data_IF_521075480775
#
_entry.id   IF_521075480775
#
_cell.length_a   1.000
_cell.length_b   1.000
_cell.length_c   1.000
_cell.angle_alpha   90.00
_cell.angle_beta   90.00
_cell.angle_gamma   90.00
#
_symmetry.space_group_name_H-M   'P 1'
#
loop_
_entity.id
_entity.type
_entity.pdbx_description
1 polymer ?
#
# COMPACT_ATOMS: atom_id res chain seq x y z
N UNK A 1 -32.55 -2.66 10.39
CA UNK A 1 -31.92 -2.46 9.51
C UNK A 1 -31.79 -1.07 9.15
N UNK A 2 -30.30 -0.94 8.66
CA UNK A 2 -29.92 0.48 8.33
C UNK A 2 -30.33 0.92 6.58
N UNK A 3 -31.02 2.25 6.59
CA UNK A 3 -31.20 2.68 5.24
C UNK A 3 -30.18 2.60 4.55
N UNK A 4 -30.41 2.42 3.06
CA UNK A 4 -29.38 2.12 2.38
C UNK A 4 -28.08 3.66 1.86
N UNK A 5 -28.55 4.51 2.15
CA UNK A 5 -27.50 5.73 2.50
C UNK A 5 -26.63 5.50 3.54
N UNK A 6 -27.16 5.28 4.66
CA UNK A 6 -26.73 5.02 5.89
C UNK A 6 -25.18 4.07 5.99
N UNK A 7 -25.82 2.84 5.28
CA UNK A 7 -24.85 1.71 4.83
C UNK A 7 -23.69 1.86 3.77
N UNK A 8 -24.51 2.72 3.14
CA UNK A 8 -23.11 3.04 2.26
C UNK A 8 -22.27 4.31 2.71
N UNK A 9 -22.62 4.72 3.55
CA UNK A 9 -21.53 5.69 4.25
C UNK A 9 -20.76 5.32 5.06
N UNK A 10 -21.34 3.65 6.23
CA UNK A 10 -21.06 3.54 6.71
C UNK A 10 -19.29 2.41 5.80
N UNK A 11 -19.95 1.72 4.72
CA UNK A 11 -18.88 0.82 3.90
C UNK A 11 -17.57 1.84 3.06
N UNK A 12 -18.27 3.21 3.25
CA UNK A 12 -17.26 4.65 2.27
C UNK A 12 -16.23 4.74 3.27
N UNK A 13 -16.84 5.15 5.20
CA UNK A 13 -15.61 5.38 5.64
C UNK A 13 -15.01 4.06 6.37
N UNK A 14 -15.24 2.90 6.97
CA UNK A 14 -14.64 1.52 6.76
C UNK A 14 -13.59 1.86 5.69
N UNK A 15 -13.87 2.24 4.70
CA UNK A 15 -12.72 2.02 3.74
C UNK A 15 -11.63 3.15 3.33
N UNK A 16 -12.58 3.97 3.88
CA UNK A 16 -11.10 5.59 3.86
C UNK A 16 -10.07 5.11 5.15
N UNK A 17 -10.84 4.49 6.19
CA UNK A 17 -9.77 4.61 7.42
C UNK A 17 -8.95 3.49 6.89
N UNK A 18 -9.15 2.14 5.71
CA UNK A 18 -7.85 1.17 5.20
C UNK A 18 -6.87 2.14 4.72
N UNK A 19 -7.71 2.95 3.98
CA UNK A 19 -6.88 4.02 2.89
C UNK A 19 -5.89 5.18 3.74
N UNK A 20 -6.51 5.62 4.49
CA UNK A 20 -5.21 6.80 5.73
C UNK A 20 -4.70 5.90 5.91
N UNK A 21 -5.14 4.97 7.07
CA UNK A 21 -3.36 3.90 7.25
C UNK A 21 -2.37 3.71 6.23
N UNK A 22 -3.28 3.04 5.18
CA UNK A 22 -2.31 2.54 3.86
C UNK A 22 -0.97 4.34 3.23
N UNK A 23 -2.08 4.94 3.34
CA UNK A 23 -0.81 6.22 3.25
C UNK A 23 -0.09 6.28 3.87
N UNK A 24 0.15 6.45 5.44
CA UNK A 24 0.59 6.71 6.25
C UNK A 24 1.42 5.73 5.96
N UNK A 25 1.17 5.07 5.78
CA UNK A 25 2.50 3.45 5.65
C UNK A 25 3.48 4.20 4.70
N UNK A 26 3.30 5.40 3.73
CA UNK A 26 3.91 5.23 1.91
C UNK A 26 5.40 5.72 2.47
N UNK A 27 5.49 6.95 3.33
CA UNK A 27 6.90 7.13 3.89
C UNK A 27 7.54 6.38 4.34
N UNK A 28 7.22 5.51 5.16
CA UNK A 28 8.32 4.21 5.55
C UNK A 28 8.71 2.98 5.01
N UNK A 29 7.31 3.14 4.01
CA UNK A 29 7.63 1.95 2.85
C UNK A 29 8.78 2.74 1.94
N UNK A 30 8.78 3.81 1.44
CA UNK A 30 9.88 4.54 0.45
C UNK A 30 11.30 4.55 1.33
N UNK A 31 11.15 4.56 2.30
CA UNK A 31 12.51 4.74 3.14
C UNK A 31 13.07 3.42 2.97
N UNK A 32 12.46 2.15 3.44
CA UNK A 32 12.75 1.10 3.18
C UNK A 32 13.07 0.22 2.10
N UNK A 33 12.12 1.14 0.80
CA UNK A 33 13.66 0.63 -0.65
C UNK A 33 14.68 1.61 -0.74
N UNK A 34 14.51 2.50 -0.23
CA UNK A 34 15.95 3.56 -1.05
C UNK A 34 17.05 2.66 0.00
N UNK A 35 16.56 2.33 0.96
CA UNK A 35 17.91 1.58 2.25
C UNK A 35 18.31 0.38 1.64
N UNK A 36 17.24 -0.44 0.87
CA UNK A 36 17.53 -1.49 0.34
C UNK A 36 18.25 -1.10 -1.16
N UNK A 37 18.09 0.14 -1.66
CA UNK A 37 18.82 0.23 -2.83
C UNK A 37 19.97 1.04 -3.04
N UNK A 38 20.94 1.11 -1.34
CA UNK A 38 22.02 1.73 -1.12
C UNK A 38 23.25 0.66 -1.60
N UNK A 39 23.95 1.12 -1.92
CA UNK A 39 25.23 0.57 -1.71
C UNK A 39 26.18 -0.09 -0.74
N UNK A 40 26.42 -1.39 -0.82
CA UNK A 40 27.13 -2.43 0.51
C UNK A 40 26.29 -3.26 0.75
N UNK A 41 26.33 -3.20 2.19
CA UNK A 41 25.31 -4.41 2.78
C UNK A 41 24.92 -4.41 3.14
N UNK A 42 23.48 -4.52 3.29
CA UNK A 42 22.30 -3.29 3.85
C UNK A 42 22.01 -4.08 5.43
N UNK A 43 21.56 -2.88 6.19
CA UNK A 43 21.68 -3.24 7.83
C UNK A 43 20.52 -4.40 8.24
N UNK A 44 20.47 -5.36 8.76
CA UNK A 44 19.77 -5.77 9.49
C UNK A 44 18.19 -5.62 9.76
N UNK A 45 18.72 -4.16 10.44
CA UNK A 45 17.95 -2.81 11.05
C UNK A 45 16.35 -2.89 9.59
N UNK A 46 17.31 -2.73 7.90
CA UNK A 46 16.03 -2.63 7.41
C UNK A 46 15.61 -3.96 7.48
N UNK A 47 15.90 -4.89 7.18
CA UNK A 47 14.75 -6.40 6.87
C UNK A 47 14.05 -5.89 8.22
N UNK A 48 14.44 -6.00 9.37
CA UNK A 48 13.39 -5.64 10.35
C UNK A 48 12.23 -4.88 9.81
N UNK A 49 12.90 -3.43 9.67
CA UNK A 49 11.33 -2.61 9.51
C UNK A 49 11.03 -2.59 8.18
N UNK A 50 11.45 -3.23 6.92
CA UNK A 50 10.87 -3.30 5.97
C UNK A 50 9.98 -4.83 5.62
N UNK A 51 9.82 -6.02 7.12
CA UNK A 51 9.17 -7.01 7.26
C UNK A 51 8.11 -6.01 8.31
N UNK A 52 8.15 -5.42 9.23
CA UNK A 52 6.96 -4.91 9.77
C UNK A 52 6.30 -3.93 8.83
N UNK A 53 6.77 -3.15 8.00
CA UNK A 53 5.49 -2.36 6.92
C UNK A 53 5.38 -3.23 5.68
N UNK A 54 5.77 -4.31 5.43
CA UNK A 54 4.89 -5.72 4.74
C UNK A 54 3.93 -6.55 5.62
N UNK A 55 4.45 -6.89 6.54
CA UNK A 55 3.31 -7.30 7.42
C UNK A 55 1.86 -6.28 7.69
N UNK A 56 2.28 -4.67 7.79
CA UNK A 56 0.87 -3.88 7.69
C UNK A 56 -0.14 -4.05 6.74
N UNK A 57 0.38 -3.74 5.40
CA UNK A 57 0.27 -4.22 4.35
C UNK A 57 -0.66 -4.95 3.49
N UNK A 58 -0.22 -6.02 4.19
CA UNK A 58 -0.57 -7.50 4.15
C UNK A 58 -1.80 -7.43 4.74
N UNK A 59 -1.93 -6.93 6.27
CA UNK A 59 -3.08 -6.97 7.14
C UNK A 59 -4.25 -5.66 6.38
N UNK A 60 -3.99 -4.63 6.30
CA UNK A 60 -4.70 -3.68 5.11
C UNK A 60 -5.44 -4.17 4.43
N UNK A 61 -4.76 -5.25 3.42
CA UNK A 61 -5.06 -5.52 1.83
C UNK A 61 -5.93 -6.31 2.28
N UNK A 62 -5.58 -7.76 3.31
CA UNK A 62 -6.87 -8.22 3.98
C UNK A 62 -8.10 -7.81 4.05
N UNK A 63 -8.29 -6.77 4.54
CA UNK A 63 -8.97 -6.21 5.24
C UNK A 63 -9.83 -5.27 3.95
N UNK A 64 -9.30 -4.85 3.45
CA UNK A 64 -9.59 -3.84 1.70
C UNK A 64 -10.56 -5.28 1.29
N UNK A 65 -10.01 -6.49 1.36
CA UNK A 65 -10.60 -7.33 0.31
C UNK A 65 -11.55 -7.87 1.02
N UNK A 66 -11.81 -8.04 2.36
CA UNK A 66 -13.02 -8.63 2.73
C UNK A 66 -14.51 -7.00 3.34
N UNK A 67 -13.40 -6.16 2.84
CA UNK A 67 -14.18 -4.99 2.66
C UNK A 67 -15.04 -4.40 1.09
N UNK A 68 -14.19 -5.01 0.24
CA UNK A 68 -14.46 -5.14 -0.85
C UNK A 68 -16.16 -5.45 -1.65
N UNK A 69 -16.46 -4.49 -2.41
CA UNK A 69 -17.91 -4.78 -2.97
C UNK A 69 -18.30 -4.33 -4.05
N UNK A 70 -19.14 -4.73 -5.30
CA UNK A 70 -19.43 -4.05 -6.26
C UNK A 70 -20.28 -3.47 -6.45
N UNK A 71 -19.44 -2.46 -7.53
CA UNK A 71 -20.20 -1.25 -7.23
C UNK A 71 -19.48 -0.73 -8.57
N UNK A 72 -20.44 0.02 -9.29
CA UNK A 72 -20.09 0.91 -10.78
C UNK A 72 -19.87 2.07 -10.44
N UNK A 73 -20.02 2.56 -9.40
CA UNK A 73 -19.62 3.97 -8.95
C UNK A 73 -18.19 3.95 -7.99
N UNK A 74 -17.46 5.10 -8.75
CA UNK A 74 -15.95 5.61 -7.92
C UNK A 74 -16.46 6.22 -6.66
N UNK A 75 -15.47 5.50 -6.02
CA UNK A 75 -13.86 5.01 -6.00
C UNK A 75 -14.28 3.59 -6.29
N UNK A 76 -13.95 2.58 -6.62
CA UNK A 76 -13.79 1.08 -6.67
C UNK A 76 -13.25 0.43 -5.55
N UNK A 77 -13.81 -0.08 -4.57
CA UNK A 77 -13.15 -0.86 -3.42
C UNK A 77 -11.76 -1.74 -3.86
N UNK A 78 -12.05 -2.43 -5.12
CA UNK A 78 -11.48 -3.39 -5.60
C UNK A 78 -10.01 -2.50 -6.22
N UNK A 79 -10.15 -1.51 -6.30
CA UNK A 79 -8.72 -0.72 -6.55
C UNK A 79 -7.75 -0.51 -5.27
N UNK A 80 -8.39 -0.32 -4.24
CA UNK A 80 -7.37 -0.15 -3.09
C UNK A 80 -6.78 -1.37 -2.99
N UNK A 81 -7.63 -2.55 -3.26
CA UNK A 81 -7.06 -4.18 -2.87
C UNK A 81 -5.54 -4.13 -3.97
N UNK A 82 -6.19 -3.69 -5.15
CA UNK A 82 -4.61 -3.62 -5.98
C UNK A 82 -3.16 -2.92 -5.64
N UNK A 83 -3.83 -1.50 -5.29
CA UNK A 83 -2.51 -0.91 -4.85
C UNK A 83 -2.01 -1.00 -3.52
N UNK A 84 -2.78 -1.83 -2.30
CA UNK A 84 -2.38 -2.50 -1.57
C UNK A 84 -1.27 -3.54 -1.86
N UNK A 85 -2.04 -4.43 -2.22
CA UNK A 85 -0.91 -5.79 -3.28
C UNK A 85 0.37 -5.18 -3.72
N UNK A 86 0.08 -4.19 -4.76
CA UNK A 86 1.23 -3.79 -5.41
C UNK A 86 2.23 -3.10 -4.27
N UNK A 87 1.99 -2.36 -3.03
CA UNK A 87 3.00 -1.73 -2.40
C UNK A 87 3.60 -3.41 -1.57
N UNK A 88 2.59 -3.82 -1.36
CA UNK A 88 3.26 -5.39 -0.24
C UNK A 88 4.37 -5.68 -1.50
N UNK A 89 4.19 -6.37 -2.64
CA UNK A 89 4.90 -7.05 -3.55
C UNK A 89 6.11 -6.14 -3.85
N UNK A 90 6.08 -4.53 -3.85
CA UNK A 90 7.29 -3.78 -4.18
C UNK A 90 8.47 -4.05 -2.67
N UNK A 91 7.70 -4.20 -1.48
CA UNK A 91 8.54 -3.56 -0.47
C UNK A 91 9.14 -5.51 -0.43
N UNK A 92 8.30 -6.38 -0.69
CA UNK A 92 8.90 -8.47 -0.85
C UNK A 92 10.10 -8.18 -1.61
N UNK A 93 9.79 -7.55 -3.40
CA UNK A 93 11.01 -7.25 -3.89
C UNK A 93 11.73 -6.92 -3.74
N UNK A 94 12.36 -5.49 -2.95
CA UNK A 94 13.40 -4.94 -2.14
C UNK A 94 13.92 -5.59 -1.50
N UNK A 95 13.20 -6.42 -0.68
CA UNK A 95 13.50 -7.09 0.50
C UNK A 95 14.87 -8.38 -0.06
N UNK A 96 13.81 -9.19 -1.05
CA UNK A 96 14.29 -10.07 -1.78
C UNK A 96 15.51 -9.79 -2.67
N UNK A 97 16.00 -8.52 -3.30
CA UNK A 97 16.96 -8.22 -3.60
C UNK A 97 18.06 -7.69 -2.77
N UNK A 98 17.46 -7.18 -1.47
CA UNK A 98 18.79 -6.92 -0.38
C UNK A 98 19.26 -8.40 0.12
N UNK A 99 18.41 -9.07 0.64
CA UNK A 99 18.80 -10.14 1.20
C UNK A 99 18.79 -11.76 0.50
N UNK A 100 19.21 -11.35 -1.10
CA UNK A 100 19.77 -12.86 -1.63
C UNK A 100 20.66 -13.51 -0.67
N UNK A 101 19.65 -15.39 -1.21
CA UNK A 101 20.19 -16.02 -0.64
C UNK A 101 22.06 -16.05 -1.37
N UNK A 102 21.98 -15.72 -2.70
CA UNK A 102 23.39 -15.49 -3.65
C UNK A 102 23.09 -14.54 -4.59
N UNK A 103 24.60 -13.62 -3.98
CA UNK A 103 24.65 -12.53 -4.93
C UNK A 103 25.35 -12.87 -5.93
N UNK A 104 25.05 -11.88 -7.14
CA UNK A 104 25.01 -11.54 -8.75
C UNK A 104 25.38 -10.54 -8.87
N UNK A 105 25.92 -10.12 -10.09
CA UNK A 105 25.92 -8.12 -10.64
C UNK A 105 24.68 -8.05 -10.85
N UNK A 106 24.12 -9.16 -11.61
CA UNK A 106 22.60 -9.15 -11.96
C UNK A 106 21.79 -8.46 -10.68
N UNK A 107 21.95 -9.24 -9.75
CA UNK A 107 21.03 -9.06 -8.92
C UNK A 107 21.10 -7.81 -7.68
N UNK A 108 22.32 -7.33 -8.04
CA UNK A 108 23.17 -6.09 -7.23
C UNK A 108 22.39 -4.86 -8.42
N UNK A 109 22.91 -5.11 -9.55
CA UNK A 109 22.27 -3.80 -10.43
C UNK A 109 20.18 -3.20 -10.22
N UNK A 110 19.90 -5.12 -10.35
CA UNK A 110 18.28 -4.52 -10.15
C UNK A 110 18.13 -3.89 -8.70
N UNK A 111 19.14 -4.43 -7.50
CA UNK A 111 18.47 -3.58 -6.34
C UNK A 111 19.08 -2.27 -6.36
N UNK A 112 19.88 -1.80 -6.95
CA UNK A 112 20.43 -0.72 -7.12
C UNK A 112 19.45 0.46 -8.17
N UNK A 113 18.42 -0.44 -8.76
CA UNK A 113 18.01 0.29 -9.84
C UNK A 113 16.47 0.18 -9.11
N UNK A 114 16.26 -0.02 -7.99
CA UNK A 114 14.75 -0.02 -7.24
C UNK A 114 14.87 1.87 -7.32
N UNK A 115 13.42 2.57 -7.72
CA UNK A 115 12.93 3.79 -7.33
C UNK A 115 11.93 3.80 -6.62
N UNK A 116 11.66 2.91 -5.97
CA UNK A 116 10.60 3.50 -4.94
C UNK A 116 9.06 2.88 -5.40
N UNK A 117 7.89 3.73 -4.48
CA UNK A 117 6.62 2.92 -4.54
C UNK A 117 5.72 3.62 -6.28
N UNK A 118 6.19 4.67 -6.81
CA UNK A 118 6.44 4.97 -7.44
C UNK A 118 4.33 5.71 -7.86
N UNK A 119 4.07 5.30 -8.87
CA UNK A 119 2.90 6.09 -9.25
C UNK A 119 1.91 5.74 -8.54
N UNK A 120 1.78 4.10 -8.26
CA UNK A 120 0.30 3.73 -7.37
C UNK A 120 0.46 4.27 -6.25
N UNK A 121 1.26 4.52 -5.60
CA UNK A 121 1.66 5.78 -4.07
C UNK A 121 0.87 6.71 -4.49
N UNK A 122 0.84 7.54 -5.33
CA UNK A 122 0.10 8.68 -6.09
C UNK A 122 -1.49 8.73 -5.60
N UNK A 123 -1.59 7.22 -6.52
CA UNK A 123 -2.95 7.07 -6.98
C UNK A 123 -3.60 6.92 -5.57
N UNK A 124 -3.27 5.88 -4.59
CA UNK A 124 -3.54 5.74 -3.55
C UNK A 124 -3.96 6.86 -2.28
N UNK A 125 -2.75 8.07 -2.56
CA UNK A 125 -3.76 9.37 -1.81
C UNK A 125 -4.71 10.11 -3.09
N UNK A 126 -4.95 9.86 -4.37
CA UNK A 126 -5.84 10.53 -4.86
C UNK A 126 -7.05 9.74 -4.38
N UNK A 127 -7.12 8.64 -4.45
CA UNK A 127 -8.28 7.85 -3.68
C UNK A 127 -8.54 7.71 -2.50
N UNK A 128 -7.82 8.40 -1.55
CA UNK A 128 -8.18 9.06 -0.38
C UNK A 128 -8.92 9.85 -0.43
N UNK A 129 -8.52 10.67 -1.67
CA UNK A 129 -9.04 12.15 -1.42
C UNK A 129 -10.64 12.38 -1.97
N UNK A 130 -10.42 10.70 -2.99
CA UNK A 130 -11.69 10.78 -3.76
C UNK A 130 -12.62 10.13 -2.40
N UNK A 131 -12.57 9.27 -2.07
CA UNK A 131 -13.36 8.79 -0.49
C UNK A 131 -13.65 10.03 0.18
N UNK A 132 -13.07 10.71 0.49
CA UNK A 132 -13.16 12.18 1.83
C UNK A 132 -14.59 12.87 0.84
N UNK A 133 -14.04 13.05 -0.64
CA UNK A 133 -14.82 13.95 -1.00
C UNK A 133 -16.40 13.51 -1.16
N UNK A 134 -16.68 12.05 -1.52
CA UNK A 134 -17.57 11.24 -1.72
C UNK A 134 -18.86 11.18 -0.24
N UNK A 135 -17.63 10.84 0.64
CA UNK A 135 -18.67 10.66 1.71
C UNK A 135 -19.46 12.45 2.29
N UNK A 136 -18.14 13.47 2.26
CA UNK A 136 -18.66 14.81 2.56
C UNK A 136 -19.69 14.90 1.86
N UNK A 137 -20.20 14.41 0.80
CA UNK A 137 -21.28 14.67 -0.56
C UNK A 137 -22.74 13.97 -0.34
N UNK A 138 -22.03 12.10 0.13
CA UNK A 138 -23.30 11.75 0.73
C UNK A 138 -23.68 12.50 2.32
N UNK A 139 -22.81 13.02 2.81
CA UNK A 139 -23.38 13.74 4.43
C UNK A 139 -24.26 15.08 4.21
N UNK A 140 -24.18 15.53 3.36
CA UNK A 140 -25.09 17.53 3.10
C UNK A 140 -26.22 16.82 2.29
#
# INVERSE_FOLDING_TARGET
MLDPATAELVRLGTLLEVVVQAVALQERAEAVIADCAQPGEPSWEVARSGRAVAAQYSRLSGWAADLAWQTDRPPLPQRTVELLRYHLVMLDCALKLAFPRYRSDRLERHRLALTGLGAPARELRDLESALRTRITTLST
#
